data_IF_075821121296
#
_entry.id   IF_075821121296
#
_cell.length_a   1.000
_cell.length_b   1.000
_cell.length_c   1.000
_cell.angle_alpha   90.00
_cell.angle_beta   90.00
_cell.angle_gamma   90.00
#
_symmetry.space_group_name_H-M   'P 1'
#
loop_
_entity.id
_entity.type
_entity.pdbx_description
1 polymer ?
#
# COMPACT_ATOMS: atom_id res chain seq x y z
N UNK A 1 2.88 27.85 17.23
CA UNK A 1 4.02 27.58 16.15
C UNK A 1 3.01 26.56 15.18
N UNK A 2 3.07 27.15 14.28
CA UNK A 2 2.29 26.85 12.68
C UNK A 2 2.34 25.62 12.33
N UNK A 3 1.50 24.17 12.52
CA UNK A 3 2.12 23.43 11.95
C UNK A 3 1.50 22.72 10.50
N UNK A 4 1.10 24.18 9.53
CA UNK A 4 0.16 23.42 8.80
C UNK A 4 1.16 24.08 7.35
N UNK A 5 2.40 24.18 7.57
CA UNK A 5 2.84 24.42 6.16
C UNK A 5 3.36 23.45 5.04
N UNK A 6 3.27 22.01 5.89
CA UNK A 6 2.99 20.88 4.74
C UNK A 6 1.92 20.24 4.09
N UNK A 7 1.94 20.77 2.85
CA UNK A 7 0.78 20.43 2.23
C UNK A 7 0.49 18.80 1.63
N UNK A 8 -0.68 18.12 2.50
CA UNK A 8 -0.75 16.82 2.46
C UNK A 8 -1.99 16.85 1.49
N UNK A 9 -2.12 16.30 0.58
CA UNK A 9 -3.28 16.20 -0.30
C UNK A 9 -4.52 14.76 0.40
N UNK A 10 -5.63 15.14 0.88
CA UNK A 10 -6.91 14.80 1.40
C UNK A 10 -7.49 13.43 0.48
N UNK A 11 -7.82 14.07 -0.39
CA UNK A 11 -8.57 13.41 -0.93
C UNK A 11 -7.79 12.74 -2.85
N UNK A 12 -8.49 12.07 -3.68
CA UNK A 12 -7.76 11.42 -4.80
C UNK A 12 -7.77 12.68 -5.68
N UNK A 13 -8.48 13.46 -5.83
CA UNK A 13 -8.30 14.66 -7.16
C UNK A 13 -7.33 15.70 -6.55
N UNK A 14 -7.30 15.92 -5.22
CA UNK A 14 -5.96 16.71 -4.60
C UNK A 14 -4.92 16.02 -5.12
N UNK A 15 -4.60 14.72 -4.70
CA UNK A 15 -3.18 13.73 -5.21
C UNK A 15 -2.93 13.43 -6.63
N UNK A 16 -4.11 13.51 -7.16
CA UNK A 16 -3.94 13.56 -8.65
C UNK A 16 -3.40 14.90 -9.34
N UNK A 17 -4.15 16.16 -8.99
CA UNK A 17 -3.54 17.64 -9.47
C UNK A 17 -1.89 17.36 -9.05
N UNK A 18 -1.85 16.54 -7.16
CA UNK A 18 -0.49 17.42 -6.91
C UNK A 18 0.48 16.34 -7.68
N UNK A 19 0.46 15.33 -8.30
CA UNK A 19 1.07 14.46 -9.44
C UNK A 19 1.10 14.64 -10.45
N UNK A 20 -0.04 15.50 -11.25
CA UNK A 20 0.53 16.31 -12.35
C UNK A 20 1.04 17.16 -12.40
N UNK A 21 1.24 17.59 -11.57
CA UNK A 21 2.18 19.61 -11.29
C UNK A 21 3.51 18.73 -10.85
N UNK A 22 3.95 17.84 -10.45
CA UNK A 22 4.91 17.13 -9.76
C UNK A 22 5.79 16.36 -10.80
N UNK A 23 5.33 16.27 -11.99
CA UNK A 23 5.75 15.29 -12.72
C UNK A 23 6.02 16.28 -13.99
N UNK A 24 5.85 17.36 -13.91
CA UNK A 24 6.08 18.70 -14.78
C UNK A 24 7.20 19.30 -14.23
N UNK A 25 7.43 19.17 -12.84
CA UNK A 25 8.66 19.89 -12.31
C UNK A 25 10.27 19.60 -12.65
N UNK A 26 10.77 20.03 -11.79
CA UNK A 26 12.50 19.91 -12.35
C UNK A 26 12.81 19.41 -10.82
N UNK A 27 11.75 18.91 -9.87
CA UNK A 27 12.36 18.58 -8.58
C UNK A 27 11.81 17.00 -9.02
N UNK A 28 10.87 16.51 -9.80
CA UNK A 28 10.45 15.76 -9.84
C UNK A 28 11.61 14.19 -10.40
N UNK A 29 12.22 12.85 -9.55
CA UNK A 29 12.88 12.38 -9.77
C UNK A 29 12.83 12.04 -11.17
N UNK A 30 13.89 11.74 -11.81
CA UNK A 30 14.21 11.29 -13.79
C UNK A 30 13.06 10.04 -13.75
N UNK A 31 12.94 9.05 -13.20
CA UNK A 31 12.60 8.04 -13.53
C UNK A 31 10.67 8.48 -13.39
N UNK A 32 10.57 9.19 -12.38
CA UNK A 32 8.72 9.36 -12.75
C UNK A 32 8.44 10.88 -13.12
N UNK A 33 9.58 11.34 -13.81
CA UNK A 33 9.30 12.55 -14.86
C UNK A 33 8.47 12.01 -15.76
N UNK A 34 7.20 13.07 -16.01
CA UNK A 34 5.71 12.89 -17.07
C UNK A 34 5.01 11.65 -16.72
N UNK A 35 5.32 10.81 -15.20
CA UNK A 35 4.25 10.14 -15.08
C UNK A 35 3.76 10.10 -13.90
N UNK A 36 2.34 10.94 -13.60
CA UNK A 36 1.60 11.20 -12.93
C UNK A 36 1.40 9.75 -11.94
N UNK A 37 1.14 8.64 -12.68
CA UNK A 37 0.49 7.39 -11.82
C UNK A 37 1.34 7.12 -11.42
N UNK A 38 2.72 6.92 -11.47
CA UNK A 38 3.48 6.31 -10.69
C UNK A 38 3.86 7.66 -9.39
N UNK A 39 3.68 8.62 -9.51
CA UNK A 39 4.10 9.69 -8.50
C UNK A 39 2.77 9.13 -7.49
N UNK A 40 1.85 9.46 -8.16
CA UNK A 40 0.29 8.90 -7.26
C UNK A 40 0.24 8.13 -6.44
N UNK A 41 0.87 6.73 -7.16
CA UNK A 41 1.26 5.37 -6.32
C UNK A 41 2.71 5.49 -4.94
N UNK A 42 3.55 6.72 -5.51
CA UNK A 42 4.60 6.80 -4.41
C UNK A 42 4.41 7.52 -3.23
N UNK A 43 3.82 8.30 -3.94
CA UNK A 43 3.24 9.32 -2.49
C UNK A 43 2.54 8.71 -1.49
N UNK A 44 1.50 7.93 -2.15
CA UNK A 44 0.40 7.02 -1.75
C UNK A 44 1.25 5.91 -0.95
N UNK A 45 1.99 5.41 -1.14
CA UNK A 45 3.02 4.24 -0.17
C UNK A 45 3.39 4.64 0.96
N UNK A 46 4.20 6.06 0.31
CA UNK A 46 4.97 6.82 1.56
C UNK A 46 4.25 7.24 2.51
N UNK A 47 2.83 7.90 1.77
CA UNK A 47 2.27 7.79 3.08
C UNK A 47 1.53 7.03 4.17
N UNK A 48 1.34 6.13 3.38
CA UNK A 48 1.22 4.31 4.55
C UNK A 48 2.74 4.31 5.76
N UNK A 49 3.49 4.62 5.03
CA UNK A 49 5.10 4.64 5.90
C UNK A 49 5.20 5.53 6.56
N UNK A 50 3.69 6.71 6.42
CA UNK A 50 4.39 8.09 7.36
C UNK A 50 5.49 9.17 6.72
N UNK A 51 5.23 8.80 5.65
CA UNK A 51 5.88 9.70 5.13
C UNK A 51 5.32 11.00 3.84
N UNK A 52 6.27 12.42 4.41
CA UNK A 52 5.10 13.48 3.48
C UNK A 52 5.42 13.21 1.74
N UNK A 53 4.69 13.71 1.19
CA UNK A 53 4.81 13.37 -0.05
C UNK A 53 6.15 13.91 -0.91
N UNK A 54 6.61 14.71 -0.65
CA UNK A 54 7.68 15.53 -1.49
C UNK A 54 8.90 14.03 -1.13
N UNK A 55 9.19 13.90 0.98
CA UNK A 55 9.74 12.71 0.77
C UNK A 55 9.70 11.68 0.37
N UNK A 56 8.52 10.79 0.21
CA UNK A 56 7.85 9.81 -0.31
C UNK A 56 8.60 10.19 -1.67
N UNK A 57 8.52 10.77 -2.70
CA UNK A 57 9.06 10.75 -4.10
C UNK A 57 10.37 10.68 -4.10
N UNK A 58 11.08 10.67 -3.06
CA UNK A 58 12.32 10.75 -2.95
C UNK A 58 12.74 9.78 -2.47
N UNK A 59 12.72 8.69 -1.31
CA UNK A 59 12.69 7.58 -0.98
C UNK A 59 11.97 6.49 -1.37
N UNK A 60 10.95 6.74 -1.68
CA UNK A 60 9.81 5.41 -2.82
C UNK A 60 11.13 5.60 -4.15
N UNK A 61 11.62 3.91 -4.37
CA UNK A 61 11.94 3.51 -5.81
C UNK A 61 10.88 2.44 -5.79
N UNK A 62 10.73 2.42 -7.49
CA UNK A 62 9.75 1.48 -8.07
C UNK A 62 11.04 0.76 -8.79
N UNK A 63 11.47 -0.71 -8.30
CA UNK A 63 12.41 -1.57 -8.59
C UNK A 63 11.54 -2.91 -9.41
N UNK A 64 12.32 -2.89 -10.64
CA UNK A 64 11.27 -4.31 -11.11
C UNK A 64 9.72 -4.65 -10.54
N UNK A 65 8.94 -3.13 -10.70
CA UNK A 65 7.64 -3.15 -11.12
C UNK A 65 7.15 -3.66 -9.00
N UNK A 66 8.21 -3.71 -7.85
CA UNK A 66 8.39 -3.48 -7.19
C UNK A 66 8.44 -2.21 -6.55
N UNK A 67 7.56 -1.65 -5.37
CA UNK A 67 8.30 -0.81 -4.98
C UNK A 67 9.01 -0.76 -3.29
N UNK A 68 9.66 0.26 -3.42
CA UNK A 68 11.04 -0.40 -2.72
C UNK A 68 11.41 1.41 -1.81
N UNK A 69 12.25 1.12 -0.49
CA UNK A 69 12.20 1.85 0.07
C UNK A 69 14.12 2.49 0.63
N UNK A 70 14.26 3.46 0.05
CA UNK A 70 15.80 3.65 0.28
C UNK A 70 16.77 3.65 1.95
N UNK A 71 17.97 2.75 1.93
CA UNK A 71 18.37 1.63 3.12
C UNK A 71 18.74 3.26 4.42
N UNK A 72 18.87 4.90 3.78
CA UNK A 72 18.61 5.60 4.51
C UNK A 72 17.05 6.65 5.01
N UNK A 73 15.95 5.84 4.67
CA UNK A 73 14.94 6.30 4.88
C UNK A 73 14.22 5.63 5.43
N UNK A 74 14.74 4.32 5.33
CA UNK A 74 14.13 2.40 6.32
C UNK A 74 14.10 2.84 7.19
N UNK A 75 15.94 3.86 7.49
CA UNK A 75 16.66 3.87 9.09
C UNK A 75 15.85 5.35 9.86
N UNK A 76 15.50 6.35 8.87
CA UNK A 76 14.63 7.33 9.60
C UNK A 76 13.63 7.12 10.10
N UNK A 77 12.40 6.34 9.53
CA UNK A 77 11.28 5.56 9.50
C UNK A 77 11.71 4.69 11.42
N UNK A 78 12.45 4.09 11.15
CA UNK A 78 12.76 2.71 12.31
C UNK A 78 13.05 3.74 13.27
N UNK A 79 13.86 4.27 13.22
CA UNK A 79 14.55 5.52 14.26
C UNK A 79 13.47 6.85 15.20
N UNK A 80 12.50 6.70 14.15
CA UNK A 80 11.27 7.93 14.32
C UNK A 80 10.40 7.37 14.94
N UNK A 81 10.46 5.60 14.77
CA UNK A 81 9.28 4.69 15.36
C UNK A 81 9.57 5.22 17.26
N UNK A 82 7.88 4.94 17.89
CA UNK A 82 8.29 5.05 19.46
C UNK A 82 8.54 4.24 20.11
N UNK A 83 8.64 2.56 19.57
CA UNK A 83 9.32 1.81 19.86
C UNK A 83 10.40 1.16 19.81
N UNK A 84 10.93 1.93 18.82
CA UNK A 84 13.09 2.35 18.58
C UNK A 84 13.32 2.60 19.74
N UNK A 85 14.58 1.78 20.33
CA UNK A 85 15.16 2.41 21.24
C UNK A 85 16.75 2.59 20.60
N UNK A 86 17.23 1.73 20.22
CA UNK A 86 18.48 2.15 19.19
C UNK A 86 18.74 0.99 18.05
N UNK A 87 19.37 1.70 17.08
CA UNK A 87 20.31 1.06 16.17
C UNK A 87 21.70 1.56 15.91
N UNK A 88 22.41 0.14 15.65
CA UNK A 88 23.73 0.13 15.88
C UNK A 88 24.24 -0.58 14.86
N UNK A 89 25.60 0.13 14.03
CA UNK A 89 25.80 -0.37 12.80
C UNK A 89 27.46 -0.46 13.14
N UNK A 90 27.92 -1.72 12.83
CA UNK A 90 29.67 -1.63 12.91
C UNK A 90 30.35 -2.53 11.75
N UNK A 91 31.19 -2.22 11.01
CA UNK A 91 31.50 -2.74 10.39
C UNK A 91 33.27 -3.26 10.16
N UNK A 92 33.67 -4.36 10.88
CA UNK A 92 34.62 -5.28 10.55
C UNK A 92 35.21 -5.03 9.44
N UNK A 93 36.23 -3.82 9.09
CA UNK A 93 37.21 -3.70 7.80
C UNK A 93 38.38 -5.19 7.84
N UNK A 94 38.61 -6.03 9.00
CA UNK A 94 39.71 -7.15 8.65
C UNK A 94 39.17 -8.34 7.62
N UNK A 95 37.66 -8.94 8.46
CA UNK A 95 36.77 -9.89 7.82
C UNK A 95 35.55 -9.00 6.68
N UNK A 96 35.76 -8.01 6.40
CA UNK A 96 34.99 -7.05 5.72
C UNK A 96 33.61 -7.28 5.87
N UNK A 97 33.15 -7.37 7.25
CA UNK A 97 31.28 -7.66 7.65
C UNK A 97 30.88 -6.30 8.41
N UNK A 98 29.74 -6.39 8.03
CA UNK A 98 28.85 -5.64 8.42
C UNK A 98 27.52 -5.97 9.30
N UNK A 99 27.41 -5.63 10.41
CA UNK A 99 26.60 -6.06 11.29
C UNK A 99 25.68 -4.58 11.50
N UNK A 100 24.50 -5.22 11.85
CA UNK A 100 23.32 -3.81 12.05
C UNK A 100 22.50 -4.52 13.24
N UNK A 101 22.30 -3.91 14.27
CA UNK A 101 21.64 -4.38 15.42
C UNK A 101 20.27 -3.29 15.58
N UNK A 102 19.65 -3.86 16.21
CA UNK A 102 17.84 -2.97 16.47
C UNK A 102 17.71 -3.28 17.48
N UNK A 103 17.52 -2.55 17.95
CA UNK A 103 16.61 -2.98 19.77
C UNK A 103 15.17 -2.25 19.34
N UNK A 104 14.43 -2.89 20.05
CA UNK A 104 12.88 -2.77 19.68
C UNK A 104 12.29 -3.15 21.40
N UNK A 105 11.45 -1.89 22.03
CA UNK A 105 11.00 -1.70 23.34
C UNK A 105 10.56 -2.90 23.95
N UNK A 106 11.07 -3.48 24.41
CA UNK A 106 10.45 -4.95 25.29
C UNK A 106 10.32 -6.20 24.72
N UNK A 107 11.60 -6.16 23.87
CA UNK A 107 11.98 -7.44 23.15
C UNK A 107 13.83 -7.32 23.39
N UNK A 108 14.08 -8.53 22.84
CA UNK A 108 15.67 -8.82 22.73
C UNK A 108 16.30 -8.02 21.62
N UNK A 109 17.35 -7.52 21.51
CA UNK A 109 17.94 -7.15 20.31
C UNK A 109 18.16 -8.22 19.07
N UNK A 110 17.63 -7.89 17.74
CA UNK A 110 18.38 -8.55 16.76
C UNK A 110 19.47 -7.43 15.94
N UNK A 111 20.15 -8.50 15.84
CA UNK A 111 21.58 -8.47 14.91
C UNK A 111 21.55 -9.68 13.76
N UNK A 112 21.61 -8.39 12.32
CA UNK A 112 21.58 -8.99 11.50
C UNK A 112 23.33 -8.83 10.76
N UNK A 113 23.83 -9.41 10.36
CA UNK A 113 25.14 -9.37 9.63
C UNK A 113 25.21 -9.94 8.24
N UNK A 114 26.25 -9.41 7.17
CA UNK A 114 26.00 -9.55 5.92
C UNK A 114 27.59 -9.46 5.64
N UNK A 115 28.44 -10.64 5.33
CA UNK A 115 30.12 -10.63 5.52
C UNK A 115 30.40 -10.28 3.62
N UNK A 116 31.49 -10.10 3.31
CA UNK A 116 32.10 -10.62 1.90
C UNK A 116 31.46 -11.49 1.33
N UNK A 117 31.79 -12.83 2.46
CA UNK A 117 31.57 -14.68 1.95
C UNK A 117 30.10 -14.49 1.29
N UNK A 118 29.30 -13.81 1.94
CA UNK A 118 27.49 -13.63 2.04
C UNK A 118 27.29 -13.14 0.79
N UNK A 119 28.00 -11.86 0.37
CA UNK A 119 28.24 -10.93 -0.88
C UNK A 119 28.40 -12.12 -1.89
N UNK A 120 30.01 -12.88 -2.18
CA UNK A 120 30.40 -13.96 -2.84
C UNK A 120 29.33 -14.79 -3.20
N UNK A 121 28.51 -15.47 -2.25
CA UNK A 121 27.49 -16.47 -2.65
C UNK A 121 26.13 -16.12 -3.04
N UNK A 122 26.03 -14.56 -3.11
CA UNK A 122 25.01 -13.85 -3.74
C UNK A 122 25.38 -13.64 -4.71
N UNK A 123 26.73 -13.64 -5.63
CA UNK A 123 27.23 -13.25 -6.66
C UNK A 123 27.20 -11.57 -6.84
N UNK A 124 27.07 -11.08 -5.77
CA UNK A 124 27.25 -9.85 -5.61
C UNK A 124 28.75 -8.78 -5.96
N UNK A 125 29.17 -9.65 -4.82
CA UNK A 125 31.12 -9.44 -4.85
C UNK A 125 31.41 -9.21 -6.32
N UNK A 126 32.27 -8.18 -6.63
CA UNK A 126 32.65 -7.24 -7.86
C UNK A 126 31.79 -7.23 -8.77
N UNK A 127 30.57 -7.28 -8.64
CA UNK A 127 29.30 -6.77 -9.59
C UNK A 127 29.80 -5.33 -9.95
N UNK A 128 29.59 -4.92 -11.02
CA UNK A 128 29.99 -3.82 -11.28
C UNK A 128 29.25 -2.60 -11.13
N UNK A 129 29.43 -1.22 -10.42
CA UNK A 129 28.65 -0.12 -10.45
C UNK A 129 28.80 -0.56 -8.92
N UNK A 130 27.86 0.20 -7.67
CA UNK A 130 28.07 0.33 -5.86
C UNK A 130 28.58 -0.86 -5.70
N UNK A 131 28.48 -2.01 -5.84
CA UNK A 131 29.57 -3.16 -5.25
C UNK A 131 30.65 -3.38 -5.48
N UNK A 132 31.57 -2.44 -6.55
CA UNK A 132 32.97 -2.30 -6.97
C UNK A 132 33.17 -1.00 -5.89
N UNK A 133 32.55 -0.07 -6.59
CA UNK A 133 32.66 1.78 -5.59
C UNK A 133 32.56 1.73 -4.22
N UNK A 134 31.33 0.81 -3.89
CA UNK A 134 31.29 1.40 -2.51
C UNK A 134 31.23 -0.13 -1.50
N UNK A 135 31.92 -0.64 -1.81
CA UNK A 135 31.93 -1.89 -1.36
C UNK A 135 31.18 -2.13 -0.09
N UNK A 136 31.86 -1.21 1.17
CA UNK A 136 32.04 -1.29 2.38
C UNK A 136 30.31 -0.88 2.81
N UNK A 137 29.73 0.11 2.04
CA UNK A 137 28.62 1.00 1.91
C UNK A 137 27.17 -0.21 1.52
N UNK A 138 27.88 -0.96 0.53
CA UNK A 138 26.79 -2.01 -0.07
C UNK A 138 26.53 -3.42 0.87
N UNK A 139 27.78 -3.40 1.82
CA UNK A 139 27.44 -4.82 2.84
C UNK A 139 26.96 -4.13 4.11
N UNK A 140 27.22 -3.06 4.46
CA UNK A 140 26.27 -2.26 5.97
C UNK A 140 24.71 -1.84 5.62
N UNK A 141 24.37 -1.52 4.00
CA UNK A 141 22.95 -1.42 3.14
C UNK A 141 22.05 -3.15 3.56
N UNK A 142 23.06 -3.99 3.31
CA UNK A 142 22.28 -5.33 3.72
C UNK A 142 22.42 -5.72 4.63
N UNK A 143 22.93 -5.46 5.97
CA UNK A 143 22.81 -5.85 6.97
C UNK A 143 21.98 -4.69 7.76
N UNK A 144 21.64 -3.89 7.27
CA UNK A 144 20.81 -2.56 7.52
C UNK A 144 19.40 -2.93 7.50
N UNK A 145 19.43 -3.15 6.56
CA UNK A 145 18.17 -3.52 5.41
C UNK A 145 16.94 -5.03 5.99
N UNK A 146 18.08 -5.85 6.34
CA UNK A 146 17.63 -7.30 7.12
C UNK A 146 17.24 -7.01 8.57
N UNK A 147 18.04 -6.41 9.65
CA UNK A 147 17.78 -6.25 10.40
C UNK A 147 16.77 -5.19 10.93
N UNK A 148 16.04 -4.05 10.34
CA UNK A 148 15.35 -3.33 10.27
C UNK A 148 13.99 -3.94 9.47
N UNK A 149 14.12 -4.98 8.64
CA UNK A 149 12.35 -5.47 8.43
C UNK A 149 12.53 -6.67 9.35
N UNK A 150 13.23 -7.67 9.90
CA UNK A 150 13.41 -8.12 10.74
C UNK A 150 13.01 -7.84 11.65
N UNK A 151 12.76 -6.27 12.53
CA UNK A 151 12.31 -5.91 13.58
C UNK A 151 10.99 -5.17 13.32
N UNK A 152 11.32 -4.23 12.74
CA UNK A 152 10.23 -3.39 12.65
C UNK A 152 9.43 -3.17 10.83
N UNK A 153 8.74 -4.54 10.97
CA UNK A 153 7.90 -4.90 9.83
C UNK A 153 7.04 -4.02 9.36
N UNK A 154 5.86 -3.50 11.24
CA UNK A 154 5.32 -2.49 10.79
C UNK A 154 5.30 -1.13 10.18
N UNK A 155 6.92 -0.85 11.11
CA UNK A 155 7.08 0.62 10.16
C UNK A 155 7.49 0.79 8.68
N UNK A 156 8.33 -0.41 8.41
CA UNK A 156 8.27 -0.69 6.77
C UNK A 156 7.57 -0.96 5.82
N UNK A 157 6.35 -1.85 6.35
CA UNK A 157 5.31 -2.11 5.63
C UNK A 157 5.31 -2.89 4.65
N UNK A 158 6.33 -3.51 4.69
CA UNK A 158 6.84 -4.63 3.65
C UNK A 158 7.45 -4.70 2.86
N UNK A 159 8.22 -2.91 2.70
CA UNK A 159 9.32 -2.41 1.71
C UNK A 159 10.48 -2.90 2.03
N UNK A 160 11.15 -3.43 1.07
CA UNK A 160 12.62 -3.97 0.95
C UNK A 160 13.19 -2.33 0.68
N UNK A 161 14.58 -2.85 0.88
CA UNK A 161 15.61 -1.71 0.72
C UNK A 161 15.68 -1.47 -0.86
N UNK A 162 15.51 -0.41 -1.58
CA UNK A 162 16.14 0.20 -3.11
C UNK A 162 17.47 -0.63 -2.94
N UNK A 163 18.31 -0.88 -2.39
CA UNK A 163 19.91 -1.44 -2.83
C UNK A 163 19.32 -2.81 -2.73
N UNK A 164 18.87 -3.57 -1.99
CA UNK A 164 18.72 -5.02 -1.93
C UNK A 164 17.53 -5.16 -3.20
N UNK A 165 16.15 -4.43 -3.79
CA UNK A 165 15.67 -4.72 -4.77
C UNK A 165 16.14 -4.59 -5.85
N UNK A 166 17.71 -3.71 -6.18
CA UNK A 166 18.49 -3.90 -6.98
C UNK A 166 19.15 -5.01 -7.64
N UNK A 167 19.47 -5.53 -6.53
CA UNK A 167 20.29 -6.85 -6.96
C UNK A 167 19.27 -8.23 -7.44
N UNK A 168 17.94 -8.14 -6.90
CA UNK A 168 17.16 -9.33 -7.56
C UNK A 168 17.56 -9.34 -8.70
N UNK A 169 16.99 -10.28 -9.66
CA UNK A 169 17.01 -10.65 -10.81
C UNK A 169 15.92 -10.14 -11.46
N UNK A 170 15.56 -9.19 -12.69
CA UNK A 170 14.66 -8.81 -12.80
C UNK A 170 13.82 -10.37 -13.41
N UNK A 171 11.98 -10.28 -12.89
CA UNK A 171 11.52 -11.43 -13.17
C UNK A 171 11.04 -11.15 -14.70
N UNK A 172 11.30 -11.83 -15.69
CA UNK A 172 11.16 -11.65 -17.19
C UNK A 172 9.96 -12.17 -17.53
N UNK A 173 9.17 -12.73 -16.44
CA UNK A 173 7.88 -13.52 -16.45
C UNK A 173 6.74 -12.39 -16.40
N UNK A 174 7.08 -11.10 -15.87
CA UNK A 174 6.10 -10.02 -15.58
C UNK A 174 5.74 -9.55 -17.24
N UNK A 175 4.38 -9.32 -17.69
CA UNK A 175 4.38 -9.22 -18.90
C UNK A 175 5.19 -7.45 -18.62
N UNK A 176 6.26 -7.23 -19.98
CA UNK A 176 6.56 -5.98 -20.03
C UNK A 176 5.51 -5.16 -20.57
N UNK A 177 4.66 -4.66 -19.69
CA UNK A 177 3.79 -3.37 -20.01
C UNK A 177 5.04 -2.40 -20.78
N UNK A 178 5.56 -2.52 -22.24
CA UNK A 178 5.50 -1.74 -23.51
C UNK A 178 4.54 -0.56 -23.81
N UNK A 179 5.14 0.90 -23.14
CA UNK A 179 4.66 1.80 -23.68
C UNK A 179 3.80 2.25 -24.94
N UNK A 180 3.85 1.20 -25.54
CA UNK A 180 2.69 0.71 -26.97
C UNK A 180 1.62 0.96 -26.60
N UNK A 181 1.13 0.29 -25.76
CA UNK A 181 -0.19 0.11 -25.23
C UNK A 181 -1.10 1.08 -24.76
N UNK A 182 -0.80 2.29 -24.53
CA UNK A 182 -1.26 2.75 -24.17
C UNK A 182 -1.64 3.91 -25.98
N UNK A 183 -2.80 3.48 -26.27
CA UNK A 183 -3.67 4.06 -26.83
C UNK A 183 -4.20 5.61 -26.38
N UNK A 184 -3.95 6.95 -27.30
CA UNK A 184 -3.96 7.90 -26.31
C UNK A 184 -5.26 7.97 -26.19
N UNK A 185 -5.20 7.77 -24.51
CA UNK A 185 -6.88 8.00 -24.01
C UNK A 185 -7.05 9.61 -24.17
N UNK A 186 -8.21 9.56 -25.34
CA UNK A 186 -8.90 10.55 -26.38
C UNK A 186 -8.40 11.66 -24.64
N UNK A 187 -8.09 13.13 -24.84
CA UNK A 187 -8.21 14.00 -23.86
C UNK A 187 -9.73 13.95 -23.50
N UNK A 188 -10.06 14.44 -22.36
CA UNK A 188 -11.47 14.54 -22.13
C UNK A 188 -11.83 15.56 -22.62
N UNK A 189 -12.60 16.39 -23.62
CA UNK A 189 -13.03 16.90 -24.33
C UNK A 189 -13.24 17.96 -23.13
N UNK A 190 -12.39 19.51 -23.53
CA UNK A 190 -12.66 20.73 -22.38
C UNK A 190 -13.84 20.51 -21.64
N UNK A 191 -14.02 20.30 -20.49
CA UNK A 191 -15.51 20.13 -20.03
C UNK A 191 -15.42 22.19 -19.95
N UNK A 192 -16.35 22.74 -20.69
CA UNK A 192 -16.84 23.93 -20.70
C UNK A 192 -17.17 24.07 -19.08
N UNK A 193 -16.55 24.92 -18.41
CA UNK A 193 -16.71 25.47 -17.10
C UNK A 193 -18.43 25.64 -17.13
N UNK A 194 -18.93 24.90 -16.11
CA UNK A 194 -20.59 25.38 -15.96
C UNK A 194 -20.35 27.12 -15.76
N UNK A 195 -21.15 27.65 -16.28
CA UNK A 195 -21.42 29.02 -15.92
C UNK A 195 -21.51 29.36 -14.36
N UNK A 196 -21.25 29.64 -13.59
CA UNK A 196 -21.90 30.53 -12.32
C UNK A 196 -23.33 30.42 -12.10
N UNK A 197 -23.67 29.16 -11.34
CA UNK A 197 -25.13 28.94 -11.50
C UNK A 197 -25.29 29.61 -9.97
N UNK A 198 -26.30 30.69 -10.16
CA UNK A 198 -26.69 31.14 -9.52
C UNK A 198 -27.24 30.64 -8.08
N UNK A 199 -27.26 30.12 -7.19
CA UNK A 199 -27.60 29.68 -6.06
C UNK A 199 -29.27 29.88 -5.76
N UNK A 200 -29.93 28.94 -6.64
CA UNK A 200 -31.66 29.10 -6.14
C UNK A 200 -31.20 28.18 -5.25
N UNK A 201 -32.22 28.69 -4.05
CA UNK A 201 -32.30 27.92 -2.75
C UNK A 201 -33.65 26.96 -3.26
N UNK A 202 -33.15 25.53 -1.99
CA UNK A 202 -33.24 24.25 -2.16
C UNK A 202 -34.71 24.36 -2.62
N UNK A 203 -35.59 24.00 -3.38
CA UNK A 203 -37.08 23.78 -3.57
C UNK A 203 -37.48 22.96 -2.15
N UNK A 204 -38.46 23.67 -1.42
CA UNK A 204 -38.99 22.88 -0.53
C UNK A 204 -40.00 21.14 -0.63
N UNK A 205 -39.63 21.17 -1.88
CA UNK A 205 -40.74 19.93 -2.57
C UNK A 205 -39.56 19.17 -3.49
N UNK A 206 -38.46 18.81 -3.27
CA UNK A 206 -37.33 17.91 -3.74
C UNK A 206 -37.97 16.28 -2.64
N UNK A 207 -39.04 15.68 -3.37
CA UNK A 207 -39.28 14.27 -2.88
C UNK A 207 -37.89 13.56 -3.01
N UNK A 208 -37.69 12.91 -1.81
CA UNK A 208 -36.77 12.28 -1.01
C UNK A 208 -36.87 10.83 -2.31
N UNK A 209 -36.02 10.48 -2.74
CA UNK A 209 -35.20 9.75 -3.63
C UNK A 209 -35.72 8.27 -2.80
N UNK A 210 -37.00 7.72 -3.20
CA UNK A 210 -37.47 6.73 -2.85
C UNK A 210 -36.38 5.55 -2.83
N UNK A 211 -35.77 5.05 -1.82
CA UNK A 211 -35.05 3.44 -1.75
C UNK A 211 -35.93 2.48 -2.84
N UNK A 212 -34.99 2.04 -3.63
CA UNK A 212 -35.51 0.80 -4.53
C UNK A 212 -35.20 -0.57 -3.54
N UNK A 213 -36.11 -1.05 -2.71
CA UNK A 213 -35.82 -2.05 -1.90
C UNK A 213 -35.52 -3.57 -3.14
N UNK A 214 -34.99 -4.06 -2.61
CA UNK A 214 -34.89 -6.02 -3.14
C UNK A 214 -36.09 -5.68 -4.36
N UNK A 215 -36.09 -6.60 -5.32
CA UNK A 215 -37.10 -7.17 -5.96
C UNK A 215 -37.46 -8.59 -5.43
N UNK A 216 -38.80 -9.34 -5.50
CA UNK A 216 -39.15 -10.48 -5.07
C UNK A 216 -38.01 -11.76 -5.66
N UNK A 217 -37.34 -11.43 -6.58
CA UNK A 217 -36.85 -12.16 -7.80
C UNK A 217 -35.02 -12.31 -6.84
N UNK A 218 -34.77 -11.76 -6.49
CA UNK A 218 -33.36 -11.50 -6.08
C UNK A 218 -33.90 -12.00 -4.27
N UNK A 219 -34.39 -11.56 -3.76
CA UNK A 219 -34.96 -12.64 -2.44
C UNK A 219 -35.20 -13.91 -2.62
N UNK A 220 -35.30 -14.29 -3.67
CA UNK A 220 -35.53 -16.02 -4.04
C UNK A 220 -34.31 -16.81 -4.51
N UNK A 221 -33.63 -16.15 -5.11
CA UNK A 221 -31.94 -16.19 -5.46
C UNK A 221 -30.83 -16.27 -4.11
N UNK A 222 -31.30 -15.42 -3.12
CA UNK A 222 -30.41 -14.94 -1.68
C UNK A 222 -31.30 -16.49 -0.94
N UNK A 223 -32.18 -16.73 -1.26
CA UNK A 223 -33.08 -17.74 0.04
C UNK A 223 -32.21 -19.61 -0.97
N UNK A 224 -32.52 -19.74 -1.89
CA UNK A 224 -31.68 -20.72 -2.73
C UNK A 224 -30.47 -21.11 -2.23
N UNK A 225 -29.74 -19.91 -2.48
CA UNK A 225 -27.92 -19.40 -1.81
C UNK A 225 -27.87 -20.20 -0.67
N UNK A 226 -28.80 -19.42 0.69
CA UNK A 226 -28.74 -19.65 2.10
C UNK A 226 -29.04 -21.46 2.51
N UNK A 227 -30.07 -21.99 1.38
CA UNK A 227 -30.30 -23.49 1.37
C UNK A 227 -29.31 -24.49 1.15
N UNK A 228 -28.28 -23.76 0.14
CA UNK A 228 -27.62 -24.53 -0.84
C UNK A 228 -26.41 -24.47 0.32
N UNK A 229 -25.95 -23.97 0.91
CA UNK A 229 -24.76 -23.66 1.47
C UNK A 229 -24.98 -24.45 2.92
N UNK A 230 -26.40 -24.49 3.23
CA UNK A 230 -26.72 -25.00 4.61
C UNK A 230 -26.35 -24.03 5.82
N UNK A 231 -27.02 -22.46 5.32
CA UNK A 231 -26.42 -21.38 6.73
C UNK A 231 -27.72 -22.06 7.53
N UNK A 232 -27.67 -21.65 8.56
CA UNK A 232 -28.33 -21.49 9.59
C UNK A 232 -29.38 -20.35 10.17
N UNK A 233 -30.44 -20.48 10.26
CA UNK A 233 -31.31 -19.35 10.13
C UNK A 233 -30.99 -18.16 11.33
N UNK A 234 -30.86 -18.99 12.24
CA UNK A 234 -30.26 -17.52 13.38
C UNK A 234 -28.72 -17.13 12.92
N UNK A 235 -28.05 -17.73 12.15
CA UNK A 235 -26.98 -17.23 11.55
C UNK A 235 -27.16 -15.99 10.83
N UNK A 236 -28.31 -16.04 9.84
CA UNK A 236 -29.02 -15.09 8.56
C UNK A 236 -29.19 -13.83 9.54
N UNK A 237 -30.04 -14.44 10.98
CA UNK A 237 -30.91 -13.25 10.95
C UNK A 237 -29.69 -12.30 12.29
N UNK A 238 -28.86 -13.06 12.66
CA UNK A 238 -28.02 -11.98 13.39
C UNK A 238 -27.07 -11.18 12.27
N UNK A 239 -26.95 -11.49 11.49
CA UNK A 239 -25.85 -10.79 10.57
C UNK A 239 -26.91 -9.83 9.85
N UNK A 240 -28.40 -9.82 9.79
CA UNK A 240 -28.98 -9.01 9.29
C UNK A 240 -29.15 -7.80 10.56
N UNK A 241 -29.19 -8.51 11.57
CA UNK A 241 -29.24 -7.50 12.62
C UNK A 241 -27.20 -6.56 12.49
N UNK A 242 -27.10 -7.18 12.25
CA UNK A 242 -25.32 -6.56 12.62
C UNK A 242 -25.11 -5.69 11.18
N UNK A 243 -26.18 -5.51 10.27
CA UNK A 243 -25.91 -4.47 9.22
C UNK A 243 -27.42 -3.69 9.40
N UNK A 244 -27.71 -3.70 10.40
CA UNK A 244 -29.14 -2.70 10.67
C UNK A 244 -30.15 -3.15 9.32
N UNK A 245 -30.57 -4.29 8.99
CA UNK A 245 -31.65 -4.76 8.54
C UNK A 245 -32.93 -5.68 9.27
N UNK A 246 -33.79 -5.52 9.29
CA UNK A 246 -34.95 -6.20 10.21
C UNK A 246 -35.40 -7.52 8.88
N UNK A 247 -35.27 -7.36 7.78
CA UNK A 247 -35.71 -8.63 7.00
C UNK A 247 -35.16 -8.17 5.74
N UNK A 248 -34.81 -9.44 5.12
CA UNK A 248 -33.96 -9.33 3.55
C UNK A 248 -34.59 -8.83 2.74
N UNK A 249 -36.17 -7.90 3.10
CA UNK A 249 -36.67 -7.05 1.98
C UNK A 249 -36.52 -5.48 2.47
N UNK A 250 -35.89 -5.54 3.84
CA UNK A 250 -35.40 -4.17 3.79
C UNK A 250 -34.14 -3.26 3.09
N UNK A 251 -33.67 -4.64 2.25
CA UNK A 251 -31.96 -4.48 1.89
C UNK A 251 -32.38 -3.63 0.81
N UNK A 252 -31.51 -2.29 0.45
CA UNK A 252 -31.97 -1.34 -1.04
C UNK A 252 -30.90 -2.52 -1.97
N UNK A 253 -31.41 -1.99 -2.94
CA UNK A 253 -31.05 -3.15 -4.71
C UNK A 253 -29.46 -2.88 -4.90
N UNK A 254 -29.24 -1.26 -4.79
CA UNK A 254 -28.19 -1.13 -5.01
C UNK A 254 -26.98 -1.92 -4.06
N UNK A 255 -27.23 -1.84 -2.61
CA UNK A 255 -26.56 -2.65 -1.59
C UNK A 255 -26.50 -4.39 -1.47
N UNK A 256 -27.45 -5.15 -2.23
CA UNK A 256 -27.71 -6.43 -2.30
C UNK A 256 -26.76 -7.26 -2.44
N UNK A 257 -25.81 -7.27 -4.06
CA UNK A 257 -24.90 -8.01 -4.03
C UNK A 257 -23.69 -7.76 -3.20
N UNK A 258 -23.49 -6.86 -2.71
CA UNK A 258 -22.17 -6.22 -1.07
C UNK A 258 -22.47 -7.18 -0.27
N UNK A 259 -23.85 -7.52 -0.02
CA UNK A 259 -24.37 -8.10 0.99
C UNK A 259 -24.56 -9.90 1.16
N UNK A 260 -25.13 -9.84 -0.17
CA UNK A 260 -24.57 -11.15 -0.25
C UNK A 260 -22.99 -12.14 -0.08
N UNK A 261 -22.47 -11.28 -0.55
CA UNK A 261 -21.29 -11.87 -1.13
C UNK A 261 -20.59 -11.61 0.47
N UNK A 262 -20.87 -10.66 1.29
CA UNK A 262 -20.32 -10.08 2.95
C UNK A 262 -21.31 -11.71 4.14
N UNK A 263 -22.68 -11.94 3.64
CA UNK A 263 -23.02 -13.13 4.17
C UNK A 263 -22.39 -14.63 4.27
N UNK A 264 -21.92 -14.81 2.76
CA UNK A 264 -21.30 -16.01 2.62
C UNK A 264 -19.59 -16.41 3.13
N UNK A 265 -18.88 -15.05 3.13
CA UNK A 265 -17.98 -14.60 3.38
C UNK A 265 -17.63 -15.12 4.82
N UNK A 266 -18.14 -14.59 5.59
CA UNK A 266 -18.94 -14.52 6.96
C UNK A 266 -19.29 -15.88 7.28
N UNK A 267 -20.24 -16.39 6.81
CA UNK A 267 -20.40 -17.98 7.06
C UNK A 267 -19.18 -18.83 6.87
N UNK A 268 -18.90 -18.75 6.31
CA UNK A 268 -17.27 -19.86 5.31
C UNK A 268 -16.33 -19.12 6.70
N UNK A 269 -16.06 -17.81 7.21
CA UNK A 269 -15.35 -18.01 8.22
C UNK A 269 -15.57 -18.34 9.41
N UNK A 270 -17.02 -18.57 9.74
CA UNK A 270 -17.23 -19.17 11.16
C UNK A 270 -17.80 -20.88 10.89
N UNK A 271 -17.70 -21.64 10.19
CA UNK A 271 -17.52 -22.79 9.79
C UNK A 271 -15.91 -23.05 9.64
N UNK A 272 -14.86 -22.29 9.42
CA UNK A 272 -13.28 -22.58 9.39
C UNK A 272 -13.45 -22.49 11.24
N UNK A 273 -13.97 -21.13 11.75
CA UNK A 273 -13.21 -21.36 13.17
C UNK A 273 -13.78 -22.88 14.07
N UNK A 274 -15.42 -23.06 13.42
CA UNK A 274 -15.97 -24.03 14.23
C UNK A 274 -15.24 -25.79 13.94
N UNK A 275 -14.34 -26.20 12.81
CA UNK A 275 -13.32 -26.79 12.37
C UNK A 275 -11.90 -26.66 13.23
N UNK A 276 -11.73 -25.59 13.14
CA UNK A 276 -10.61 -24.99 14.46
C UNK A 276 -10.71 -25.71 15.97
N UNK A 277 -12.03 -25.98 16.21
CA UNK A 277 -11.62 -25.88 17.53
C UNK A 277 -12.97 -27.57 17.81
N UNK A 278 -12.60 -28.57 17.09
CA UNK A 278 -12.56 -29.78 16.80
C UNK A 278 -11.42 -30.42 16.86
#
# INVERSE_FOLDING_TARGET
>A
MNQNLVIQPKTFDELDRYAQLIAKSSFCPAAMKGKAGDILVAVQMGAECGLSPIQSLQNIAVINGKPSIYGDAAMALVQAHPACQDVVEIFDEATMTASCTVTRKGQKPHTSVFSKKDAEKAKLWGKSGPWTQYTKRMLQMRARGFALRDKFPDALKGLITAEEAQDYPVDLSSPKVTAKDTSPIEEPKPIEEPKPEEWEEPDPNEEEKAVVLVDQESIDYMIKKIRHVKMTKKFVEKFLELNDYADLKDIPQDAFANFVTSLENSWKAEQKKKKAKK
#
